data_IF_158721060491
#
_entry.id   IF_158721060491
#
_cell.length_a   1.000
_cell.length_b   1.000
_cell.length_c   1.000
_cell.angle_alpha   90.00
_cell.angle_beta   90.00
_cell.angle_gamma   90.00
#
_symmetry.space_group_name_H-M   'P 1'
#
loop_
_entity.id
_entity.type
_entity.pdbx_description
1 polymer ?
#
# COMPACT_ATOMS: atom_id res chain seq x y z
N UNK A 1 8.89 -18.11 -9.36
CA UNK A 1 9.43 -17.99 -10.55
C UNK A 1 9.84 -16.99 -11.64
N UNK A 2 11.13 -16.64 -12.03
CA UNK A 2 11.43 -16.03 -13.18
C UNK A 2 12.15 -16.87 -14.31
N UNK A 3 11.07 -16.46 -15.15
CA UNK A 3 11.08 -16.85 -16.48
C UNK A 3 11.69 -15.76 -17.65
N UNK A 4 11.98 -16.44 -18.62
CA UNK A 4 12.79 -15.47 -19.63
C UNK A 4 11.29 -14.85 -20.80
N UNK A 5 11.50 -13.76 -20.85
CA UNK A 5 10.41 -13.00 -21.42
C UNK A 5 9.23 -13.39 -20.69
N UNK A 6 8.35 -13.88 -19.37
CA UNK A 6 7.33 -13.85 -18.66
C UNK A 6 7.44 -13.25 -16.86
N UNK A 7 7.37 -12.71 -17.27
CA UNK A 7 6.76 -11.95 -15.92
C UNK A 7 5.23 -10.35 -15.72
N UNK A 8 5.22 -10.15 -14.53
CA UNK A 8 4.39 -9.14 -14.17
C UNK A 8 4.99 -8.35 -13.08
N UNK A 9 4.44 -7.07 -12.83
CA UNK A 9 5.20 -6.01 -11.70
C UNK A 9 6.30 -5.78 -11.93
N UNK A 10 6.28 -4.97 -13.50
CA UNK A 10 7.69 -4.77 -13.59
C UNK A 10 8.62 -3.08 -12.82
N UNK A 11 9.48 -2.72 -13.49
CA UNK A 11 10.59 -2.10 -12.61
C UNK A 11 9.77 -0.39 -11.93
N UNK A 12 8.21 -0.56 -11.61
CA UNK A 12 7.70 0.43 -11.33
C UNK A 12 7.57 0.42 -9.71
N UNK A 13 6.99 -1.36 -9.40
CA UNK A 13 7.23 -1.16 -7.35
C UNK A 13 8.10 -1.32 -7.04
N UNK A 14 9.60 -0.94 -7.70
CA UNK A 14 10.77 -1.39 -7.39
C UNK A 14 11.51 0.21 -6.98
N UNK A 15 11.19 1.20 -7.95
CA UNK A 15 11.09 2.27 -8.31
C UNK A 15 10.28 2.63 -7.04
N UNK A 16 9.07 2.97 -7.07
CA UNK A 16 8.34 3.52 -6.04
C UNK A 16 8.51 3.27 -4.97
N UNK A 17 9.08 1.83 -4.33
CA UNK A 17 9.53 1.44 -3.10
C UNK A 17 11.52 2.76 -2.59
N UNK A 18 11.56 2.39 -3.29
CA UNK A 18 13.34 3.06 -2.89
C UNK A 18 13.15 4.61 -3.61
N UNK A 19 12.79 5.54 -4.43
CA UNK A 19 12.37 6.56 -4.56
C UNK A 19 12.15 7.46 -3.12
N UNK A 20 12.59 8.88 -3.61
CA UNK A 20 13.05 9.75 -2.54
C UNK A 20 11.18 9.98 -2.31
N UNK A 21 10.45 9.67 -3.07
CA UNK A 21 9.17 10.03 -3.25
C UNK A 21 8.29 9.95 -1.85
N UNK A 22 7.38 10.93 -1.76
CA UNK A 22 6.80 10.90 -0.27
C UNK A 22 6.01 10.33 -0.10
N UNK A 23 5.45 9.69 1.26
CA UNK A 23 3.87 8.64 1.50
C UNK A 23 3.24 9.55 1.39
N UNK A 24 1.85 9.32 1.25
CA UNK A 24 0.37 10.28 1.68
C UNK A 24 -0.06 9.94 2.74
N UNK A 25 -0.50 8.44 3.20
CA UNK A 25 -0.66 8.76 4.79
C UNK A 25 0.18 6.92 4.94
N UNK A 26 -0.16 6.96 6.33
CA UNK A 26 0.45 5.79 7.35
C UNK A 26 -0.88 5.09 8.71
N UNK A 27 -1.23 4.18 8.68
CA UNK A 27 -1.60 3.60 10.02
C UNK A 27 -1.32 2.01 10.14
N UNK A 28 -1.79 1.73 11.36
CA UNK A 28 -1.78 0.73 12.40
C UNK A 28 -2.88 0.36 12.52
N UNK A 29 -3.31 -1.04 12.32
CA UNK A 29 -5.04 -1.43 12.79
C UNK A 29 -4.74 -1.74 14.10
N UNK A 30 -6.32 -2.14 14.56
CA UNK A 30 -6.06 -3.10 16.06
C UNK A 30 -5.51 -4.39 15.60
N UNK A 31 -5.07 -5.03 14.47
CA UNK A 31 -4.74 -6.79 14.23
C UNK A 31 -3.35 -6.38 14.24
N UNK A 32 -3.05 -5.03 14.66
CA UNK A 32 -1.36 -4.20 13.93
C UNK A 32 -0.82 -4.86 13.03
N UNK A 33 -1.55 -4.59 11.67
CA UNK A 33 -1.16 -4.54 10.25
C UNK A 33 -0.63 -3.18 10.17
N UNK A 34 0.10 -3.20 9.54
CA UNK A 34 1.03 -1.91 9.03
C UNK A 34 0.57 -1.73 7.70
N UNK A 35 0.15 0.06 7.49
CA UNK A 35 -0.21 0.14 6.01
C UNK A 35 0.45 1.60 5.98
N UNK A 36 1.42 1.49 4.45
CA UNK A 36 1.21 2.82 3.93
C UNK A 36 0.75 3.23 2.73
N UNK A 37 0.56 4.19 2.17
CA UNK A 37 -0.28 4.75 1.16
C UNK A 37 0.13 5.82 0.41
N UNK A 38 0.56 5.25 -1.45
CA UNK A 38 0.66 6.50 -2.32
C UNK A 38 -0.06 6.61 -3.52
N UNK A 39 -0.57 7.30 -4.01
CA UNK A 39 -1.18 7.26 -4.84
C UNK A 39 -2.53 6.23 -4.86
N UNK A 40 -2.68 5.68 -5.81
CA UNK A 40 -3.81 4.72 -5.56
C UNK A 40 -3.27 3.25 -5.49
N UNK A 41 -2.21 3.05 -4.58
CA UNK A 41 -1.00 2.03 -4.31
C UNK A 41 -1.53 2.19 -2.18
N UNK A 42 -1.24 0.88 -1.98
CA UNK A 42 -0.81 0.71 -1.00
C UNK A 42 0.61 -0.48 -0.51
N UNK A 43 1.44 -0.50 0.61
CA UNK A 43 2.61 -1.07 0.97
C UNK A 43 1.69 -1.98 2.44
N UNK A 44 2.53 -3.18 2.32
CA UNK A 44 2.35 -3.80 3.77
C UNK A 44 3.42 -3.61 4.72
N UNK A 45 3.90 -3.05 5.72
CA UNK A 45 4.70 -2.74 6.21
C UNK A 45 5.14 -3.83 7.21
N UNK A 46 3.99 -4.83 7.73
CA UNK A 46 4.11 -5.22 9.33
C UNK A 46 4.61 -7.36 8.60
N UNK A 47 4.62 -6.94 7.14
CA UNK A 47 4.77 -8.05 6.07
C UNK A 47 6.26 -8.24 5.59
N UNK A 48 7.41 -7.34 5.86
CA UNK A 48 8.28 -6.90 5.31
C UNK A 48 9.33 -8.39 4.78
N UNK A 49 9.46 -8.85 6.26
CA UNK A 49 10.11 -10.15 5.97
C UNK A 49 9.61 -11.42 4.55
N UNK A 50 8.48 -11.16 4.11
CA UNK A 50 8.11 -11.68 2.97
C UNK A 50 8.34 -11.10 1.76
N UNK A 51 9.10 -9.92 1.58
CA UNK A 51 9.02 -8.95 0.16
C UNK A 51 8.37 -8.25 0.87
N UNK A 52 8.06 -7.37 -0.43
CA UNK A 52 8.22 -5.97 -0.86
C UNK A 52 6.89 -5.95 -1.83
N UNK A 53 5.95 -5.45 -1.65
CA UNK A 53 4.85 -5.18 -2.86
C UNK A 53 3.75 -4.26 -2.48
N UNK A 54 3.50 -3.53 -3.73
CA UNK A 54 2.43 -2.87 -3.70
C UNK A 54 1.43 -3.18 -4.32
N UNK A 55 0.06 -2.90 -3.60
CA UNK A 55 -0.85 -3.01 -4.08
C UNK A 55 -2.05 -2.26 -4.35
N UNK A 56 -2.45 -2.54 -5.39
CA UNK A 56 -3.80 -0.87 -5.62
C UNK A 56 -4.53 -0.92 -4.40
N UNK A 57 -5.27 0.23 -3.84
CA UNK A 57 -5.87 0.27 -2.44
C UNK A 57 -7.44 -0.64 -2.81
N UNK A 58 -8.14 -0.37 -4.05
CA UNK A 58 -9.23 -1.05 -4.49
C UNK A 58 -9.00 -2.60 -4.27
N UNK A 59 -7.49 -3.14 -3.43
CA UNK A 59 -7.26 -4.96 -3.83
C UNK A 59 -8.24 -5.08 -2.41
N UNK A 60 -7.49 -4.55 -1.27
CA UNK A 60 -8.68 -4.58 -0.32
C UNK A 60 -9.34 -3.76 0.24
N UNK A 61 -10.13 -2.13 -0.33
CA UNK A 61 -10.55 -1.83 0.33
C UNK A 61 -11.80 -1.42 -1.42
N UNK A 62 -12.15 -1.90 -1.83
CA UNK A 62 -13.20 -1.97 -3.06
C UNK A 62 -13.75 -0.59 -3.41
N UNK A 63 -14.21 0.46 -2.29
CA UNK A 63 -14.38 1.78 -2.07
C UNK A 63 -13.89 2.59 -2.40
N UNK A 64 -12.51 2.61 -2.20
CA UNK A 64 -11.42 3.41 -2.11
C UNK A 64 -10.90 3.71 -3.41
N UNK A 65 -11.19 4.43 -4.21
CA UNK A 65 -11.22 4.79 -5.80
C UNK A 65 -9.85 5.62 -5.99
N UNK A 66 -9.71 6.16 -5.43
CA UNK A 66 -8.92 7.74 -4.73
C UNK A 66 -7.54 7.78 -3.86
N UNK A 67 -6.61 8.34 -4.23
CA UNK A 67 -5.15 8.75 -3.52
C UNK A 67 -6.60 9.21 -2.21
N UNK A 68 -5.03 8.87 -1.08
CA UNK A 68 -5.71 8.87 0.67
C UNK A 68 -4.71 10.25 0.59
N UNK A 69 -5.86 11.62 1.60
CA UNK A 69 -5.05 12.25 2.08
C UNK A 69 -4.61 12.34 3.83
N UNK A 70 -5.56 11.47 4.18
CA UNK A 70 -5.13 10.80 5.77
C UNK A 70 -5.84 9.34 6.52
N UNK A 71 -5.31 9.12 6.88
CA UNK A 71 -5.80 7.50 7.39
C UNK A 71 -5.41 7.12 8.79
N UNK A 72 -6.28 6.63 9.71
CA UNK A 72 -6.47 6.75 11.01
C UNK A 72 -6.84 5.20 11.56
N UNK A 73 -6.48 4.54 12.04
CA UNK A 73 -7.30 3.50 12.94
C UNK A 73 -7.82 3.40 14.21
N UNK A 74 -9.23 3.04 14.49
CA UNK A 74 -9.67 3.50 16.28
C UNK A 74 -10.30 2.34 16.27
N UNK A 75 -10.26 1.55 17.44
CA UNK A 75 -10.59 0.06 17.71
C UNK A 75 -10.85 -0.90 15.93
N UNK A 76 -12.10 -1.47 16.09
CA UNK A 76 -11.92 -2.19 14.42
C UNK A 76 -12.08 -1.33 13.53
N UNK A 77 -11.75 -0.15 13.45
CA UNK A 77 -12.26 0.41 12.56
C UNK A 77 -11.07 1.42 11.55
N UNK A 78 -10.90 1.03 10.28
CA UNK A 78 -9.75 2.08 9.88
C UNK A 78 -10.61 2.79 8.80
N UNK A 79 -10.50 4.51 9.06
CA UNK A 79 -11.01 5.39 8.48
C UNK A 79 -9.80 5.92 7.45
N UNK A 80 -10.44 6.31 6.35
CA UNK A 80 -9.86 6.83 5.44
C UNK A 80 -10.28 8.09 4.36
N UNK A 81 -9.60 8.90 4.24
CA UNK A 81 -9.93 10.32 4.09
C UNK A 81 -9.36 10.28 2.43
N UNK A 82 -10.48 10.92 1.66
CA UNK A 82 -10.14 11.39 0.50
C UNK A 82 -10.89 12.96 -0.16
N UNK A 83 -9.76 13.86 0.40
CA UNK A 83 -10.12 15.68 -0.16
C UNK A 83 -10.75 15.31 -2.02
#
# INVERSE_FOLDING_TARGET
MKCPNFGHGGNDTDRDRCSNGRLDAITVDDLGKAYAFRGQFYMRLDTKRDGWHTFPITHLWKHLASDLDSVFSYKDKTLHDQG
#
